data_IF_367046871380
#
_entry.id   IF_367046871380
#
_cell.length_a   1.000
_cell.length_b   1.000
_cell.length_c   1.000
_cell.angle_alpha   90.00
_cell.angle_beta   90.00
_cell.angle_gamma   90.00
#
_symmetry.space_group_name_H-M   'P 1'
#
loop_
_entity.id
_entity.type
_entity.pdbx_description
1 polymer ?
#
# COMPACT_ATOMS: atom_id res chain seq x y z
N UNK A 1 -12.31 -15.93 -9.35
CA UNK A 1 -12.18 -15.37 -10.95
C UNK A 1 -10.40 -14.38 -10.68
N UNK A 2 -9.75 -14.73 -11.48
CA UNK A 2 -8.36 -13.89 -11.71
C UNK A 2 -8.42 -13.41 -13.12
N UNK A 3 -8.69 -12.03 -13.39
CA UNK A 3 -8.49 -11.19 -14.41
C UNK A 3 -7.37 -9.94 -14.26
N UNK A 4 -6.22 -10.34 -15.33
CA UNK A 4 -5.48 -9.48 -16.24
C UNK A 4 -6.26 -7.86 -17.06
N UNK A 5 -6.25 -6.93 -16.25
CA UNK A 5 -6.98 -5.81 -16.77
C UNK A 5 -5.64 -4.74 -17.30
N UNK A 6 -5.86 -3.92 -18.16
CA UNK A 6 -4.51 -2.94 -18.86
C UNK A 6 -5.59 -1.81 -19.07
N UNK A 7 -5.62 -0.65 -18.62
CA UNK A 7 -6.39 0.52 -18.68
C UNK A 7 -5.05 1.74 -18.97
N UNK A 8 -5.43 3.10 -19.46
CA UNK A 8 -5.04 4.16 -19.27
C UNK A 8 -5.18 4.88 -18.51
N UNK A 9 -3.81 5.61 -18.08
CA UNK A 9 -3.99 5.79 -16.75
C UNK A 9 -3.53 7.69 -16.93
N UNK A 10 -4.09 8.96 -16.97
CA UNK A 10 -3.61 10.08 -17.47
C UNK A 10 -2.61 10.54 -16.23
N UNK A 11 -2.61 10.18 -14.88
CA UNK A 11 -1.61 10.27 -14.23
C UNK A 11 -0.65 9.85 -14.19
N UNK A 12 0.06 8.46 -15.09
CA UNK A 12 0.58 8.38 -15.64
C UNK A 12 1.02 8.24 -17.26
N UNK A 13 0.22 9.37 -17.80
CA UNK A 13 0.37 9.28 -19.52
C UNK A 13 0.87 7.98 -20.16
N UNK A 14 0.70 6.66 -20.00
CA UNK A 14 0.25 5.32 -20.46
C UNK A 14 -0.99 4.61 -19.98
N UNK A 15 -0.02 3.28 -20.22
CA UNK A 15 -0.78 1.94 -20.01
C UNK A 15 -0.62 1.36 -18.71
N UNK A 16 -1.16 0.58 -17.88
CA UNK A 16 -0.96 -0.16 -16.59
C UNK A 16 -1.63 -1.11 -16.69
N UNK A 17 -0.92 -2.59 -16.41
CA UNK A 17 -1.43 -3.86 -16.14
C UNK A 17 -2.04 -3.85 -14.32
N UNK A 18 -3.05 -4.52 -13.99
CA UNK A 18 -3.90 -4.71 -13.27
C UNK A 18 -3.83 -6.10 -12.61
N UNK A 19 -4.19 -6.75 -11.88
CA UNK A 19 -4.29 -7.90 -11.43
C UNK A 19 -5.76 -7.67 -10.75
N UNK A 20 -7.06 -8.45 -11.10
CA UNK A 20 -8.32 -8.40 -10.47
C UNK A 20 -8.76 -9.55 -9.83
N UNK A 21 -8.94 -9.98 -9.01
CA UNK A 21 -9.50 -11.13 -7.97
C UNK A 21 -11.12 -10.52 -8.16
N UNK A 22 -11.73 -11.21 -8.49
CA UNK A 22 -13.31 -11.09 -8.36
C UNK A 22 -13.80 -12.54 -8.01
N UNK A 23 -15.12 -12.64 -6.84
CA UNK A 23 -15.59 -13.78 -6.26
C UNK A 23 -16.23 -14.39 -7.09
N UNK A 24 -16.25 -15.81 -7.35
CA UNK A 24 -17.30 -16.22 -8.20
C UNK A 24 -18.46 -16.65 -7.64
N UNK A 25 -19.50 -15.54 -7.56
CA UNK A 25 -20.80 -15.62 -6.73
C UNK A 25 -21.19 -14.68 -7.25
N UNK A 26 -22.86 -14.42 -6.92
CA UNK A 26 -23.51 -13.16 -6.77
C UNK A 26 -22.96 -12.28 -5.97
N UNK A 27 -22.33 -10.58 -6.23
CA UNK A 27 -22.83 -9.65 -5.49
C UNK A 27 -23.34 -9.47 -4.48
N UNK A 28 -23.20 -9.19 -3.52
CA UNK A 28 -24.13 -8.27 -2.49
C UNK A 28 -25.12 -7.15 -3.08
N UNK A 29 -25.93 -7.06 -2.92
CA UNK A 29 -26.64 -5.89 -3.26
C UNK A 29 -26.31 -4.84 -3.21
N UNK A 30 -25.36 -4.26 -2.30
CA UNK A 30 -24.23 -2.35 -2.30
C UNK A 30 -22.84 -3.00 -3.35
N UNK A 31 -22.51 -4.18 -3.43
CA UNK A 31 -21.63 -4.55 -4.38
C UNK A 31 -20.25 -5.44 -3.41
N UNK A 32 -19.65 -5.85 -4.03
CA UNK A 32 -18.49 -6.39 -3.25
C UNK A 32 -17.58 -5.30 -2.19
N UNK A 33 -16.87 -5.69 -1.54
CA UNK A 33 -16.36 -4.76 -0.74
C UNK A 33 -14.44 -5.06 -1.47
N UNK A 34 -13.89 -3.58 -1.01
CA UNK A 34 -12.92 -4.02 -2.30
C UNK A 34 -11.51 -3.48 -1.55
N UNK A 35 -10.22 -4.57 -1.89
CA UNK A 35 -8.71 -4.36 -1.37
C UNK A 35 -7.95 -3.91 -2.07
N UNK A 36 -7.70 -2.84 -1.86
CA UNK A 36 -6.67 -2.51 -2.41
C UNK A 36 -5.08 -3.06 -2.38
N UNK A 37 -4.18 -4.04 -3.30
CA UNK A 37 -3.35 -4.84 -2.50
C UNK A 37 -1.46 -4.47 -3.39
N UNK A 38 -0.76 -3.56 -2.95
CA UNK A 38 0.50 -3.35 -3.06
C UNK A 38 1.45 -3.78 -3.25
N UNK A 39 2.40 -3.80 -4.26
CA UNK A 39 3.55 -5.09 -4.29
C UNK A 39 4.64 -4.67 -3.38
N UNK A 40 5.93 -4.71 -2.82
CA UNK A 40 6.75 -3.92 -2.71
C UNK A 40 8.14 -3.87 -3.68
N UNK A 41 9.11 -3.34 -3.32
CA UNK A 41 10.39 -3.00 -4.33
C UNK A 41 10.56 -4.16 -4.78
N UNK A 42 10.99 -3.75 -6.33
CA UNK A 42 11.21 -4.96 -7.54
C UNK A 42 9.98 -5.52 -7.60
N UNK A 43 8.98 -5.57 -7.13
CA UNK A 43 7.65 -6.61 -7.64
C UNK A 43 6.90 -5.63 -8.88
N UNK A 44 5.59 -5.92 -8.70
CA UNK A 44 5.02 -5.57 -9.81
C UNK A 44 3.43 -6.58 -9.31
N UNK A 45 2.65 -5.86 -10.11
CA UNK A 45 0.98 -6.44 -9.82
C UNK A 45 1.18 -8.46 -10.02
N UNK A 46 1.44 -8.68 -10.23
CA UNK A 46 1.91 -10.74 -10.23
C UNK A 46 2.03 -11.29 -8.66
N UNK A 47 2.82 -10.38 -8.52
CA UNK A 47 3.57 -11.02 -6.95
C UNK A 47 3.01 -11.65 -6.24
N UNK A 48 1.68 -10.81 -5.72
CA UNK A 48 1.30 -11.09 -4.49
C UNK A 48 0.13 -12.88 -5.19
N UNK A 49 -0.31 -13.27 -6.58
CA UNK A 49 -0.84 -14.09 -6.93
C UNK A 49 0.18 -14.96 -7.07
N UNK A 50 1.23 -15.09 -7.45
CA UNK A 50 2.41 -15.79 -7.62
C UNK A 50 3.06 -16.56 -5.99
N UNK A 51 4.02 -15.17 -5.25
CA UNK A 51 4.42 -15.68 -4.02
C UNK A 51 3.94 -16.00 -2.97
N UNK A 52 2.58 -15.63 -3.36
CA UNK A 52 1.85 -16.09 -1.98
C UNK A 52 0.43 -17.40 -1.94
N UNK A 53 -0.03 -17.48 -0.62
CA UNK A 53 -1.86 -18.42 -0.55
C UNK A 53 -2.95 -17.26 -1.31
N UNK A 54 -2.37 -16.04 -1.70
CA UNK A 54 -3.59 -15.30 -2.03
C UNK A 54 -4.55 -15.55 -2.48
N UNK A 55 -4.64 -15.89 -3.50
CA UNK A 55 -6.06 -16.83 -4.12
C UNK A 55 -6.71 -17.38 -3.16
N UNK A 56 -6.68 -18.59 -2.53
CA UNK A 56 -7.12 -19.10 -1.44
C UNK A 56 -7.75 -18.82 -0.21
N UNK A 57 -7.16 -17.73 0.14
CA UNK A 57 -7.44 -16.99 1.24
C UNK A 57 -8.71 -16.27 0.62
N UNK A 58 -8.72 -15.56 -0.28
CA UNK A 58 -9.59 -14.90 -1.23
C UNK A 58 -10.77 -15.36 -1.24
N UNK A 59 -10.87 -16.65 -1.39
CA UNK A 59 -12.06 -17.33 -1.86
C UNK A 59 -13.19 -17.20 -0.37
N UNK A 60 -12.29 -17.29 0.50
CA UNK A 60 -13.04 -17.20 2.01
C UNK A 60 -13.87 -16.09 2.42
N UNK A 61 -13.34 -15.05 1.29
CA UNK A 61 -14.13 -13.30 1.89
C UNK A 61 -14.90 -12.60 0.36
N UNK A 62 -15.42 -11.82 0.72
CA UNK A 62 -16.52 -11.28 -0.16
C UNK A 62 -15.87 -10.08 -0.83
N UNK A 63 -14.64 -10.19 -1.47
CA UNK A 63 -13.21 -9.12 -1.57
C UNK A 63 -13.21 -9.11 -3.06
N UNK A 64 -13.29 -8.22 -3.67
CA UNK A 64 -12.41 -8.11 -4.90
C UNK A 64 -11.45 -7.17 -4.53
N UNK A 65 -10.15 -7.68 -5.12
CA UNK A 65 -8.87 -7.63 -4.49
C UNK A 65 -7.99 -6.61 -6.10
N UNK A 66 -7.71 -6.05 -5.74
CA UNK A 66 -6.99 -4.85 -6.76
C UNK A 66 -5.48 -5.40 -6.78
N UNK A 67 -5.08 -5.42 -7.44
CA UNK A 67 -3.10 -5.89 -7.65
C UNK A 67 -2.99 -4.90 -8.39
N UNK A 68 -2.56 -3.38 -8.21
CA UNK A 68 -2.06 -2.77 -9.30
C UNK A 68 -0.69 -2.83 -9.62
N UNK A 69 0.02 -2.38 -11.11
CA UNK A 69 1.60 -2.27 -11.16
C UNK A 69 1.84 -0.55 -10.22
N UNK A 70 2.65 -0.66 -9.69
CA UNK A 70 3.11 0.50 -8.70
C UNK A 70 4.21 0.79 -9.04
N UNK A 71 4.96 0.29 -9.94
CA UNK A 71 5.82 0.29 -10.11
C UNK A 71 7.39 0.73 -9.10
N UNK A 72 8.84 0.90 -9.04
CA UNK A 72 9.34 1.11 -7.76
C UNK A 72 9.19 2.67 -7.21
N UNK A 73 7.85 3.36 -7.12
CA UNK A 73 6.82 4.91 -6.71
C UNK A 73 6.92 4.85 -5.37
N UNK A 74 6.85 4.02 -4.78
CA UNK A 74 6.47 4.21 -3.23
C UNK A 74 5.21 4.90 -3.56
N UNK A 75 4.42 4.39 -4.16
CA UNK A 75 2.99 5.15 -4.71
C UNK A 75 3.10 6.71 -3.95
N UNK A 76 4.03 7.37 -4.20
CA UNK A 76 4.09 9.15 -4.30
C UNK A 76 3.97 9.38 -5.70
N UNK A 77 3.33 10.29 -5.54
CA UNK A 77 3.61 11.77 -6.74
C UNK A 77 5.05 12.43 -6.72
N UNK A 78 5.34 11.70 -7.43
CA UNK A 78 7.10 12.63 -8.08
C UNK A 78 6.57 13.93 -8.71
N UNK A 79 8.15 14.95 -7.65
CA UNK A 79 7.65 16.35 -7.91
C UNK A 79 7.58 16.91 -9.75
N UNK A 80 8.47 16.09 -10.72
CA UNK A 80 8.77 16.20 -11.37
C UNK A 80 7.93 14.97 -12.54
N UNK A 81 7.18 14.19 -11.91
CA UNK A 81 7.26 13.00 -12.86
C UNK A 81 5.90 12.26 -12.92
N UNK A 82 6.16 11.07 -12.91
CA UNK A 82 4.34 10.54 -13.12
C UNK A 82 4.11 10.10 -11.45
N UNK A 83 2.28 10.07 -11.07
CA UNK A 83 1.72 10.93 -9.85
C UNK A 83 1.07 9.64 -9.90
N UNK A 84 1.78 8.49 -9.35
CA UNK A 84 1.62 7.18 -8.40
C UNK A 84 0.52 7.24 -7.70
N UNK A 85 0.29 8.40 -6.72
CA UNK A 85 -0.64 8.39 -5.83
C UNK A 85 -2.18 8.71 -6.21
N UNK A 86 -1.75 10.00 -7.67
CA UNK A 86 -3.40 10.28 -8.00
C UNK A 86 -3.61 8.65 -8.73
N UNK A 87 -2.68 8.03 -9.79
CA UNK A 87 -3.17 6.80 -10.36
C UNK A 87 -4.03 5.90 -9.69
N UNK A 88 -3.35 5.65 -8.27
CA UNK A 88 -4.14 4.56 -7.34
C UNK A 88 -5.19 5.65 -7.02
N UNK A 89 -5.18 6.54 -6.45
CA UNK A 89 -6.55 7.14 -5.34
C UNK A 89 -7.93 8.04 -6.53
N UNK A 90 -7.66 7.85 -7.96
CA UNK A 90 -8.05 8.22 -8.54
C UNK A 90 -8.33 7.80 -10.07
N UNK A 91 -7.29 7.78 -10.98
CA UNK A 91 -7.71 6.65 -11.71
C UNK A 91 -8.15 5.50 -11.62
N UNK A 92 -7.37 4.42 -10.97
CA UNK A 92 -7.19 3.17 -10.83
C UNK A 92 -8.61 2.85 -10.06
N UNK A 93 -8.83 3.52 -9.23
CA UNK A 93 -10.23 3.24 -8.27
C UNK A 93 -11.32 3.74 -8.92
N UNK A 94 -11.49 4.70 -9.96
CA UNK A 94 -12.67 4.72 -10.41
C UNK A 94 -12.91 4.32 -11.95
N UNK A 95 -11.76 3.77 -12.60
CA UNK A 95 -11.84 2.76 -13.18
C UNK A 95 -12.68 1.14 -12.47
N UNK A 96 -12.40 1.15 -11.33
CA UNK A 96 -12.72 -0.18 -10.34
C UNK A 96 -14.14 -0.17 -10.00
N UNK A 97 -14.61 0.71 -9.83
CA UNK A 97 -16.12 1.09 -9.84
C UNK A 97 -16.67 1.28 -10.57
N UNK A 98 -16.26 1.70 -11.90
CA UNK A 98 -16.87 2.04 -13.33
C UNK A 98 -17.27 0.37 -13.79
N UNK A 99 -15.94 -0.61 -13.47
CA UNK A 99 -16.09 -1.69 -13.99
C UNK A 99 -16.79 -3.00 -13.39
N UNK A 100 -16.55 -3.10 -12.33
CA UNK A 100 -16.74 -4.01 -11.39
C UNK A 100 -17.81 -3.56 -10.46
N UNK A 101 -18.77 -4.50 -10.21
CA UNK A 101 -19.91 -4.56 -9.21
C UNK A 101 -19.41 -4.44 -7.55
N UNK A 102 -18.89 -3.44 -7.34
CA UNK A 102 -18.19 -3.33 -6.27
C UNK A 102 -18.91 -1.95 -5.27
N UNK A 103 -19.07 -2.12 -3.79
CA UNK A 103 -19.09 -0.58 -3.20
C UNK A 103 -18.89 0.53 -3.10
N UNK A 104 -19.00 1.73 -2.87
CA UNK A 104 -18.27 2.92 -3.41
C UNK A 104 -18.22 3.75 -2.27
N UNK A 105 -18.44 2.77 -0.83
CA UNK A 105 -18.67 3.50 0.52
C UNK A 105 -16.95 3.23 1.13
N UNK A 106 -16.73 4.10 1.40
CA UNK A 106 -15.60 4.39 2.46
C UNK A 106 -15.12 2.66 3.32
N UNK A 107 -16.24 2.41 4.43
CA UNK A 107 -16.46 1.30 4.92
C UNK A 107 -16.35 -0.09 4.33
N UNK A 108 -16.64 0.15 2.66
CA UNK A 108 -16.62 -1.16 2.56
C UNK A 108 -14.76 -1.67 1.34
N UNK A 109 -13.71 -0.53 1.74
CA UNK A 109 -12.94 -0.01 0.77
C UNK A 109 -11.46 -0.25 1.79
N UNK A 110 -10.75 -1.39 1.53
CA UNK A 110 -9.47 -1.02 1.98
C UNK A 110 -8.13 -1.11 1.30
N UNK A 111 -6.99 -0.58 1.82
CA UNK A 111 -6.25 -0.79 1.77
C UNK A 111 -5.23 -1.66 1.98
N UNK A 112 -3.90 -2.41 1.65
CA UNK A 112 -2.90 -2.87 2.52
C UNK A 112 -1.54 -3.16 1.39
N UNK A 113 -0.37 -3.81 1.93
CA UNK A 113 1.05 -3.87 0.99
C UNK A 113 1.86 -4.33 1.96
N UNK A 114 3.03 -4.77 1.12
CA UNK A 114 4.41 -5.18 1.81
C UNK A 114 5.31 -4.21 1.58
N UNK A 115 6.13 -4.07 2.63
CA UNK A 115 7.67 -3.26 2.26
C UNK A 115 7.35 -1.93 1.67
N UNK A 116 7.61 -1.38 0.46
CA UNK A 116 7.39 -0.76 -0.22
C UNK A 116 5.61 -0.19 -0.43
N UNK A 117 4.85 -1.26 -0.46
CA UNK A 117 3.70 -1.06 -0.41
C UNK A 117 2.63 -0.83 0.33
N UNK A 118 3.38 -1.32 1.85
CA UNK A 118 3.31 -0.90 3.30
C UNK A 118 2.91 0.35 3.45
N UNK A 119 4.80 1.17 3.40
CA UNK A 119 4.64 2.35 3.09
C UNK A 119 3.46 2.79 2.45
N UNK A 120 3.18 2.20 1.11
CA UNK A 120 2.33 3.14 -0.07
C UNK A 120 0.74 2.99 0.43
N UNK A 121 0.62 1.63 1.27
CA UNK A 121 -0.99 1.65 2.03
C UNK A 121 -1.50 2.62 3.17
N UNK A 122 0.08 2.98 3.85
CA UNK A 122 -0.17 4.08 5.22
C UNK A 122 -0.36 5.35 4.71
N UNK A 123 0.58 5.55 3.42
CA UNK A 123 0.83 6.57 2.88
C UNK A 123 -0.59 7.25 2.42
N UNK A 124 -0.83 6.43 1.15
CA UNK A 124 -2.36 6.46 0.77
C UNK A 124 -3.69 6.43 1.51
N UNK A 125 -3.39 5.46 2.55
CA UNK A 125 -4.80 5.33 3.80
C UNK A 125 -5.15 6.51 4.21
N UNK A 126 -3.70 7.04 4.79
CA UNK A 126 -3.60 8.41 5.91
C UNK A 126 -4.36 9.38 5.11
N UNK A 127 -3.47 9.58 4.08
CA UNK A 127 -4.04 10.74 3.22
C UNK A 127 -5.18 10.79 2.78
N UNK A 128 -6.08 10.12 2.78
CA UNK A 128 -7.03 9.61 2.36
C UNK A 128 -8.15 9.17 3.55
N UNK A 129 -8.19 9.69 4.69
CA UNK A 129 -9.78 8.95 5.13
C UNK A 129 -11.06 8.79 5.23
N UNK A 130 -11.46 9.26 4.15
CA UNK A 130 -12.71 10.12 3.19
C UNK A 130 -12.91 8.40 2.23
N UNK A 131 -11.87 7.95 1.96
CA UNK A 131 -11.32 6.65 0.82
C UNK A 131 -11.44 5.11 1.32
N UNK A 132 -10.40 5.28 2.23
CA UNK A 132 -10.15 3.82 2.98
C UNK A 132 -10.65 3.64 4.99
N UNK A 133 -11.49 2.89 4.98
CA UNK A 133 -11.56 2.64 6.81
C UNK A 133 -10.39 1.71 7.11
N UNK A 134 -10.08 1.03 6.89
CA UNK A 134 -8.74 -0.08 7.24
C UNK A 134 -7.59 -0.36 6.51
N UNK A 135 -6.39 -0.07 6.83
CA UNK A 135 -4.91 -0.01 6.59
C UNK A 135 -4.24 -1.41 6.90
N UNK A 136 -3.69 -1.88 5.84
CA UNK A 136 -2.44 -2.63 6.56
C UNK A 136 -1.84 -3.16 5.59
N UNK A 137 -0.43 -3.07 6.87
CA UNK A 137 0.87 -2.63 6.20
C UNK A 137 1.87 -3.64 6.51
N UNK A 138 2.19 -4.67 6.39
CA UNK A 138 2.98 -5.65 6.17
C UNK A 138 4.58 -5.31 6.19
N UNK A 139 5.55 -5.62 7.12
CA UNK A 139 7.55 -4.99 6.67
C UNK A 139 7.11 -4.00 6.40
N UNK A 140 6.08 -2.44 6.93
CA UNK A 140 6.19 -1.58 5.84
C UNK A 140 7.90 -0.58 6.20
N UNK A 141 7.93 0.08 5.39
CA UNK A 141 8.77 0.89 4.81
C UNK A 141 8.06 2.07 6.11
N UNK A 142 8.62 2.75 7.30
CA UNK A 142 8.46 3.76 7.93
C UNK A 142 9.22 4.96 7.62
N UNK A 143 10.46 4.93 7.61
CA UNK A 143 11.21 6.01 7.47
C UNK A 143 12.07 6.16 6.75
N UNK A 144 11.69 7.03 5.31
CA UNK A 144 12.46 7.28 4.20
C UNK A 144 13.39 7.71 3.98
N UNK A 145 14.18 8.36 5.14
CA UNK A 145 15.09 9.19 4.78
C UNK A 145 16.41 8.25 5.48
N UNK A 146 15.39 6.78 6.77
CA UNK A 146 16.66 5.76 6.64
C UNK A 146 16.99 4.94 5.25
N UNK A 147 15.92 4.71 4.28
CA UNK A 147 15.69 4.21 3.19
C UNK A 147 17.38 4.43 2.06
N UNK A 148 17.37 6.25 1.97
CA UNK A 148 18.01 6.39 1.66
C UNK A 148 19.63 6.14 1.50
N UNK A 149 20.00 5.51 3.12
CA UNK A 149 21.39 5.08 4.10
C UNK A 149 21.55 3.63 2.94
N UNK A 150 19.99 2.69 3.02
CA UNK A 150 20.34 1.35 2.44
C UNK A 150 20.21 1.18 1.20
N UNK A 151 20.09 1.84 0.03
CA UNK A 151 19.67 1.97 -1.14
C UNK A 151 20.88 3.06 -2.20
N UNK A 152 21.67 3.72 -1.27
CA UNK A 152 23.04 4.92 -1.08
C UNK A 152 24.32 4.26 -1.27
N UNK A 153 24.43 3.47 -0.70
CA UNK A 153 25.99 2.35 -0.59
C UNK A 153 26.66 2.20 -2.45
N UNK A 154 26.12 3.35 -3.13
CA UNK A 154 26.85 3.34 -4.35
C UNK A 154 26.20 3.54 -5.51
N UNK A 155 24.70 2.86 -5.85
CA UNK A 155 24.33 3.95 -7.22
C UNK A 155 22.90 4.49 -7.43
N UNK A 156 22.05 4.24 -6.46
CA UNK A 156 21.14 4.15 -6.70
C UNK A 156 20.17 5.93 -6.04
N UNK A 157 21.27 7.23 -5.89
CA UNK A 157 20.71 8.25 -5.05
C UNK A 157 19.73 9.06 -6.01
N UNK A 158 20.12 8.57 -7.45
CA UNK A 158 19.57 9.68 -8.38
C UNK A 158 17.76 9.04 -8.73
N UNK A 159 17.64 7.49 -8.42
CA UNK A 159 16.37 6.97 -8.12
C UNK A 159 15.86 8.03 -6.97
N UNK A 160 16.24 7.82 -5.28
CA UNK A 160 15.63 8.34 -4.35
C UNK A 160 15.79 10.16 -4.87
N UNK A 161 16.32 10.74 -5.29
CA UNK A 161 15.68 12.21 -5.25
C UNK A 161 14.66 12.24 -6.69
N UNK A 162 14.87 11.63 -7.42
CA UNK A 162 13.69 11.80 -8.72
C UNK A 162 12.23 11.24 -7.74
N UNK A 163 12.32 10.51 -6.83
CA UNK A 163 10.93 9.74 -6.35
C UNK A 163 10.48 10.87 -5.47
N UNK A 164 11.51 11.33 -4.37
CA UNK A 164 10.60 12.40 -3.57
C UNK A 164 11.70 13.62 -3.48
N UNK A 165 12.24 14.34 -4.11
CA UNK A 165 12.83 15.48 -4.59
C UNK A 165 14.24 15.43 -3.58
N UNK A 166 14.21 16.83 -3.62
CA UNK A 166 15.77 17.41 -2.35
C UNK A 166 14.84 17.56 -1.26
N UNK A 167 14.16 17.24 -1.11
CA UNK A 167 13.11 17.79 0.15
C UNK A 167 13.53 17.18 1.94
N UNK A 168 13.74 17.81 2.82
CA UNK A 168 13.79 16.81 3.77
C UNK A 168 11.92 16.57 4.40
N UNK A 169 12.64 15.09 4.63
CA UNK A 169 11.55 13.84 4.53
C UNK A 169 10.77 14.46 6.27
N UNK A 170 11.68 14.42 7.36
CA UNK A 170 10.94 14.99 8.67
C UNK A 170 9.80 16.51 8.65
N UNK A 171 8.26 16.10 8.91
CA UNK A 171 7.38 16.84 9.31
C UNK A 171 6.89 17.03 7.92
N UNK A 172 7.15 16.40 6.63
CA UNK A 172 6.66 16.94 5.34
C UNK A 172 5.50 15.68 5.14
N UNK A 173 4.83 16.34 4.04
CA UNK A 173 3.74 14.85 3.61
C UNK A 173 3.88 13.55 3.67
N UNK A 174 5.42 13.30 3.39
CA UNK A 174 5.91 12.12 2.98
C UNK A 174 6.37 11.53 4.53
N UNK A 175 6.53 12.14 5.87
CA UNK A 175 6.64 11.99 6.88
C UNK A 175 5.27 11.00 7.74
N UNK A 176 5.30 9.61 7.66
CA UNK A 176 3.93 9.09 8.41
C UNK A 176 4.10 9.70 9.62
N UNK A 177 4.96 9.96 10.65
CA UNK A 177 4.80 10.01 12.16
C UNK A 177 3.88 11.49 11.99
N UNK A 178 4.45 12.67 11.11
CA UNK A 178 3.73 13.73 10.74
C UNK A 178 2.44 13.91 11.04
N UNK A 179 1.93 13.03 9.06
CA UNK A 179 0.51 12.48 9.17
C UNK A 179 -0.05 11.77 10.01
N UNK A 180 -0.07 11.19 10.79
CA UNK A 180 -0.80 10.63 12.65
C UNK A 180 -0.66 11.66 13.24
N UNK A 181 0.40 12.53 13.20
CA UNK A 181 0.37 13.48 14.54
C UNK A 181 -1.38 14.07 15.73
N UNK A 182 -1.90 13.91 14.25
CA UNK A 182 -3.71 13.94 15.23
C UNK A 182 -4.37 13.25 14.80
N UNK A 183 -3.90 11.85 14.90
CA UNK A 183 -4.49 10.75 15.15
C UNK A 183 -5.33 10.24 13.58
N UNK A 184 -6.07 9.16 13.96
CA UNK A 184 -6.65 8.54 12.58
C UNK A 184 -7.99 7.95 12.85
N UNK A 185 -9.16 7.99 12.52
CA UNK A 185 -10.11 6.22 12.64
C UNK A 185 -10.30 5.49 12.14
N UNK A 186 -9.10 5.40 11.11
CA UNK A 186 -9.20 4.18 10.53
C UNK A 186 -8.74 2.58 11.21
N UNK A 187 -8.71 1.94 11.04
CA UNK A 187 -8.52 0.51 11.63
C UNK A 187 -6.74 0.13 11.12
N UNK A 188 -6.18 0.46 11.82
CA UNK A 188 -4.49 0.19 11.23
C UNK A 188 -3.69 -1.41 11.86
N UNK A 189 -3.84 -2.21 10.78
CA UNK A 189 -3.15 -3.32 11.07
C UNK A 189 -1.75 -3.32 10.74
N UNK A 190 -0.37 -3.67 11.24
CA UNK A 190 0.90 -3.44 11.16
C UNK A 190 1.29 -4.57 11.50
N UNK A 191 2.40 -5.62 10.75
CA UNK A 191 3.00 -6.84 10.70
C UNK A 191 4.49 -6.93 10.08
N UNK A 192 5.30 -7.41 11.32
CA UNK A 192 7.29 -6.96 10.80
C UNK A 192 7.40 -8.38 11.49
N UNK A 193 7.92 -8.98 10.61
CA UNK A 193 9.56 -10.15 11.02
C UNK A 193 10.31 -9.31 12.19
N UNK A 194 10.13 -10.13 12.77
CA UNK A 194 11.43 -10.27 14.25
C UNK A 194 12.70 -10.12 13.84
N UNK A 195 13.38 -10.95 12.61
CA UNK A 195 14.38 -10.68 11.96
C UNK A 195 14.55 -10.36 10.50
N UNK A 196 13.45 -8.94 10.77
CA UNK A 196 13.76 -8.33 9.20
C UNK A 196 14.32 -6.93 9.69
N UNK A 197 15.01 -6.71 8.74
CA UNK A 197 15.55 -5.42 8.46
C UNK A 197 15.16 -3.93 9.03
N UNK A 198 13.77 -3.81 8.59
CA UNK A 198 13.11 -2.85 8.78
C UNK A 198 12.43 -2.82 10.56
N UNK A 199 12.88 -3.75 10.84
CA UNK A 199 12.14 -4.31 12.67
C UNK A 199 12.32 -3.03 13.65
N UNK A 200 13.37 -2.09 13.69
CA UNK A 200 13.83 -1.44 14.35
C UNK A 200 12.83 -0.16 14.17
N UNK A 201 12.92 -0.06 12.98
CA UNK A 201 11.97 1.65 12.09
C UNK A 201 10.12 0.94 12.88
N UNK A 202 9.89 0.36 12.51
CA UNK A 202 8.41 -0.61 12.50
C UNK A 202 8.21 -0.38 14.66
N UNK A 203 9.44 -1.20 15.14
CA UNK A 203 9.38 -1.14 16.50
C UNK A 203 9.02 0.40 17.45
N UNK A 204 9.66 1.42 16.58
CA UNK A 204 9.34 2.83 16.82
C UNK A 204 7.86 3.31 16.35
N UNK A 205 8.05 3.13 15.12
CA UNK A 205 6.57 3.66 14.83
C UNK A 205 5.26 2.88 15.86
N UNK A 206 5.16 1.84 16.00
CA UNK A 206 4.59 1.29 17.47
C UNK A 206 4.29 2.05 18.29
N UNK A 207 5.92 2.15 19.10
CA UNK A 207 5.87 3.18 20.34
C UNK A 207 5.43 4.66 20.23
N UNK A 208 5.32 5.09 19.30
CA UNK A 208 4.57 6.14 18.64
C UNK A 208 3.28 6.24 18.57
N UNK A 209 2.58 5.14 18.20
CA UNK A 209 1.19 5.06 17.71
C UNK A 209 0.84 4.59 19.87
N UNK A 210 1.01 4.07 20.05
CA UNK A 210 0.61 3.84 21.67
C UNK A 210 1.11 5.50 22.04
N UNK A 211 1.92 5.87 22.48
CA UNK A 211 2.19 6.92 22.75
C UNK A 211 1.25 8.15 22.68
N UNK A 212 0.73 7.94 21.28
CA UNK A 212 -0.04 9.14 20.86
C UNK A 212 -1.87 8.15 20.72
N UNK A 213 -1.52 7.20 21.82
CA UNK A 213 -2.85 6.28 21.73
C UNK A 213 -3.92 6.15 20.58
N UNK A 214 -3.39 6.05 19.41
CA UNK A 214 -3.62 5.43 17.99
C UNK A 214 -3.97 3.95 17.97
N UNK A 215 -5.45 3.69 18.09
CA UNK A 215 -5.90 2.32 18.16
C UNK A 215 -5.41 2.39 16.95
N UNK A 216 -4.26 0.02 16.91
CA UNK A 216 -3.69 -0.19 15.93
C UNK A 216 -3.95 -1.87 16.45
N UNK A 217 -3.39 -2.45 15.36
CA UNK A 217 -2.83 -4.37 15.78
C UNK A 217 -1.70 -3.98 15.20
N UNK A 218 -0.88 -4.37 16.18
CA UNK A 218 0.64 -4.76 15.62
C UNK A 218 0.93 -6.46 15.94
N UNK A 219 1.36 -7.04 15.21
CA UNK A 219 1.92 -8.38 14.83
C UNK A 219 3.59 -8.32 15.09
N UNK A 220 4.24 -8.50 15.82
CA UNK A 220 5.30 -9.63 16.09
C UNK A 220 5.51 -11.02 16.01
N UNK A 221 6.18 -11.13 14.49
CA UNK A 221 6.20 -13.21 14.52
C UNK A 221 7.73 -13.27 14.20
N UNK A 222 8.19 -14.52 14.40
CA UNK A 222 9.70 -14.93 13.71
C UNK A 222 9.36 -14.68 12.32
N UNK A 223 10.47 -14.36 11.29
CA UNK A 223 10.56 -14.36 9.68
C UNK A 223 11.31 -12.85 9.53
N UNK A 224 11.69 -12.70 8.90
CA UNK A 224 12.51 -12.16 7.88
C UNK A 224 11.92 -11.37 6.76
N UNK A 225 12.24 -10.52 6.18
CA UNK A 225 11.69 -9.79 4.87
C UNK A 225 11.53 -10.22 3.49
N UNK A 226 10.11 -11.64 3.78
CA UNK A 226 10.10 -12.66 2.68
C UNK A 226 8.93 -12.88 2.78
N UNK A 227 8.25 -13.22 1.35
CA UNK A 227 7.13 -14.21 1.34
C UNK A 227 7.00 -15.23 2.12
N UNK A 228 7.45 -15.70 2.93
CA UNK A 228 7.25 -16.67 3.78
C UNK A 228 6.86 -16.10 4.97
N UNK A 229 6.56 -15.42 5.43
CA UNK A 229 6.56 -14.14 6.54
C UNK A 229 5.19 -13.87 5.99
N UNK A 230 4.92 -12.81 4.68
CA UNK A 230 3.72 -12.18 4.54
C UNK A 230 2.75 -13.24 3.67
#
# INVERSE_FOLDING_TARGET
MLLTMKHGTRALEMGKHVYVYVPEKQAPEGGFKTLYLLHGYFGDYTDWVYASNLLRYAERYDLVIVMPDGANSYYVNHPKGLLYHDYITKDLRTRIEETFHVSKKKEDRFIAGLSMGGYGALYLGLHHPELYSKIGALSPVIELDQMEDHFIKGERVYHFETLFGKEDFKGSHLDLYHVLKDGTQQDLFISCGESDFLIEENRRFHQFLNEKNIKHTYEFKPGTHDWQYW
#
